data_IF_811898481116
#
_entry.id   IF_811898481116
#
_cell.length_a   1.000
_cell.length_b   1.000
_cell.length_c   1.000
_cell.angle_alpha   90.00
_cell.angle_beta   90.00
_cell.angle_gamma   90.00
#
_symmetry.space_group_name_H-M   'P 1'
#
loop_
_entity.id
_entity.type
_entity.pdbx_description
1 polymer ?
#
# COMPACT_ATOMS: atom_id res chain seq x y z
N UNK A 1 2.92 0.55 58.39
CA UNK A 1 3.46 1.95 57.89
C UNK A 1 5.03 1.58 57.86
N UNK A 2 5.39 1.08 58.84
CA UNK A 2 7.15 0.46 58.84
C UNK A 2 7.29 -0.19 58.14
N UNK A 3 6.53 -1.12 57.38
CA UNK A 3 7.45 -2.25 56.70
C UNK A 3 7.61 -1.85 55.42
N UNK A 4 6.88 -0.79 54.74
CA UNK A 4 7.52 0.47 53.38
C UNK A 4 8.13 0.98 53.68
N UNK A 5 8.57 1.61 54.30
CA UNK A 5 9.63 2.51 54.77
C UNK A 5 10.94 1.66 55.44
N UNK A 6 10.68 0.69 55.75
CA UNK A 6 12.36 -0.60 56.01
C UNK A 6 12.31 -0.88 54.40
N UNK A 7 11.31 -1.21 53.63
CA UNK A 7 11.23 -2.06 52.42
C UNK A 7 12.22 -0.99 51.40
N UNK A 8 11.83 0.42 51.23
CA UNK A 8 12.26 1.84 50.50
C UNK A 8 13.93 1.71 51.16
N UNK A 9 14.06 1.44 52.52
CA UNK A 9 15.29 1.75 52.78
C UNK A 9 16.41 0.79 52.44
N UNK A 10 15.64 -0.84 52.73
CA UNK A 10 16.29 -1.71 51.89
C UNK A 10 16.51 -1.67 50.34
N UNK A 11 15.65 -1.00 49.46
CA UNK A 11 15.80 -0.79 48.27
C UNK A 11 16.60 -0.29 48.04
N UNK A 12 16.93 1.23 48.55
CA UNK A 12 17.72 2.19 48.61
C UNK A 12 19.15 1.20 48.70
N UNK A 13 19.25 0.96 49.91
CA UNK A 13 20.99 0.05 49.70
C UNK A 13 21.11 -0.60 48.94
N UNK A 14 20.11 -1.37 48.42
CA UNK A 14 20.40 -2.65 47.34
C UNK A 14 20.89 -1.57 45.80
N UNK A 15 20.15 -0.61 45.65
CA UNK A 15 20.58 -0.23 44.85
C UNK A 15 22.13 0.23 44.98
N UNK A 16 22.69 1.20 46.14
CA UNK A 16 23.79 1.50 46.20
C UNK A 16 24.89 0.57 46.21
N UNK A 17 24.39 -0.81 46.74
CA UNK A 17 25.53 -1.60 46.47
C UNK A 17 25.54 -2.12 45.11
N UNK A 18 24.63 -2.09 44.21
CA UNK A 18 25.14 -2.23 42.73
C UNK A 18 25.67 -1.55 42.19
N UNK A 19 25.79 -0.05 43.01
CA UNK A 19 26.15 1.16 42.14
C UNK A 19 27.50 0.92 42.47
N UNK A 20 28.14 0.17 43.51
CA UNK A 20 29.65 0.23 43.89
C UNK A 20 30.11 -0.88 43.56
N UNK A 21 29.44 -2.31 43.24
CA UNK A 21 29.61 -3.25 42.63
C UNK A 21 30.09 -3.46 41.23
N UNK A 22 29.68 -2.37 40.61
CA UNK A 22 29.49 -2.15 38.92
C UNK A 22 30.91 -2.51 38.35
N UNK A 23 31.33 -3.25 37.64
CA UNK A 23 32.67 -3.20 37.40
C UNK A 23 32.39 -1.54 36.40
N UNK A 24 34.00 -1.34 36.03
CA UNK A 24 34.21 0.02 35.57
C UNK A 24 34.18 -0.07 33.79
N UNK A 25 34.05 1.15 33.19
CA UNK A 25 34.17 1.03 32.12
C UNK A 25 34.85 0.05 30.86
N UNK A 26 35.65 0.51 31.39
CA UNK A 26 37.43 -0.42 31.01
C UNK A 26 37.53 -2.19 31.25
N UNK A 27 36.50 -2.83 31.83
CA UNK A 27 36.49 -4.06 32.25
C UNK A 27 36.25 -4.80 30.77
N UNK A 28 37.02 -5.96 31.02
CA UNK A 28 37.06 -6.51 29.36
C UNK A 28 35.83 -7.45 29.15
N UNK A 29 34.98 -7.52 30.77
CA UNK A 29 33.90 -8.27 30.13
C UNK A 29 32.57 -7.46 29.82
N UNK A 30 32.48 -6.10 30.78
CA UNK A 30 32.05 -5.09 30.11
C UNK A 30 32.45 -4.64 28.77
N UNK A 31 33.71 -4.59 28.11
CA UNK A 31 33.72 -4.06 26.76
C UNK A 31 32.91 -5.45 25.66
N UNK A 32 33.02 -6.57 25.91
CA UNK A 32 32.75 -7.79 25.43
C UNK A 32 31.46 -7.48 25.14
N UNK A 33 30.62 -7.36 26.30
CA UNK A 33 28.92 -7.26 26.41
C UNK A 33 28.75 -5.50 25.39
N UNK A 34 29.51 -5.16 25.34
CA UNK A 34 28.92 -3.88 24.58
C UNK A 34 29.12 -4.31 22.94
N UNK A 35 30.36 -4.42 22.70
CA UNK A 35 30.93 -5.26 21.69
C UNK A 35 29.68 -6.34 21.17
N UNK A 36 29.33 -7.02 21.83
CA UNK A 36 28.70 -7.66 21.36
C UNK A 36 27.21 -7.32 21.28
N UNK A 37 26.47 -6.29 22.16
CA UNK A 37 25.44 -5.58 21.99
C UNK A 37 25.59 -4.82 20.68
N UNK A 38 26.64 -3.84 20.38
CA UNK A 38 26.49 -3.34 19.11
C UNK A 38 26.54 -3.75 17.95
N UNK A 39 26.80 -5.47 18.13
CA UNK A 39 26.74 -6.30 16.79
C UNK A 39 25.81 -6.47 16.47
N UNK A 40 24.54 -7.36 17.37
CA UNK A 40 23.15 -7.01 17.53
C UNK A 40 21.95 -5.74 16.97
N UNK A 41 22.66 -4.61 17.56
CA UNK A 41 22.05 -3.31 17.23
C UNK A 41 22.23 -2.83 15.44
N UNK A 42 23.52 -3.19 15.29
CA UNK A 42 23.77 -3.25 14.02
C UNK A 42 23.15 -3.94 12.51
N UNK A 43 23.45 -5.60 13.43
CA UNK A 43 22.56 -6.66 12.59
C UNK A 43 20.84 -6.16 12.35
N UNK A 44 20.36 -5.21 13.35
CA UNK A 44 18.63 -5.13 13.31
C UNK A 44 18.82 -3.70 12.45
N UNK A 45 19.60 -2.77 12.20
CA UNK A 45 19.33 -1.91 11.76
C UNK A 45 19.92 -2.32 10.12
N UNK A 46 20.76 -3.11 10.04
CA UNK A 46 20.75 -3.40 8.19
C UNK A 46 19.33 -4.59 8.12
N UNK A 47 18.79 -5.06 9.13
CA UNK A 47 17.58 -5.88 8.52
C UNK A 47 16.43 -4.68 8.68
N UNK A 48 16.36 -3.80 9.33
CA UNK A 48 15.33 -2.31 9.18
C UNK A 48 15.60 -2.08 7.97
N UNK A 49 16.91 -1.60 7.41
CA UNK A 49 16.52 -0.68 6.74
C UNK A 49 16.58 -1.61 4.84
N UNK A 50 16.91 -2.89 5.18
CA UNK A 50 16.80 -3.99 3.95
C UNK A 50 15.21 -4.36 4.28
N UNK A 51 14.35 -4.28 4.72
CA UNK A 51 12.73 -4.07 4.47
C UNK A 51 12.02 -3.27 4.27
N UNK A 52 12.86 -1.92 4.90
CA UNK A 52 12.23 -0.55 4.43
C UNK A 52 12.69 -0.13 2.79
N UNK A 53 13.84 -0.50 2.55
CA UNK A 53 13.99 -0.64 1.01
C UNK A 53 13.23 -1.01 0.53
N UNK A 54 12.93 -2.56 0.83
CA UNK A 54 11.65 -3.26 0.22
C UNK A 54 10.82 -2.83 -0.09
N UNK A 55 10.25 -2.38 1.21
CA UNK A 55 8.82 -2.08 1.23
C UNK A 55 8.49 -1.27 0.42
N UNK A 56 9.28 0.57 0.26
CA UNK A 56 9.57 1.43 -0.38
C UNK A 56 9.37 0.88 -2.20
N UNK A 57 10.14 0.04 -2.53
CA UNK A 57 10.16 -0.24 -3.98
C UNK A 57 8.56 -1.40 -4.13
N UNK A 58 8.09 -1.97 -3.44
CA UNK A 58 6.77 -2.79 -3.33
C UNK A 58 5.70 -1.63 -3.16
N UNK A 59 5.55 -0.24 -2.58
CA UNK A 59 4.84 0.61 -2.88
C UNK A 59 4.86 1.26 -4.03
N UNK A 60 6.04 1.68 -4.47
CA UNK A 60 6.14 2.50 -5.69
C UNK A 60 5.44 1.69 -6.88
N UNK A 61 5.74 0.00 -7.16
CA UNK A 61 5.48 -0.78 -7.96
C UNK A 61 3.77 -0.89 -7.90
N UNK A 62 3.40 -1.26 -6.52
CA UNK A 62 1.61 -0.69 -6.60
C UNK A 62 0.92 0.14 -7.36
N UNK A 63 1.89 1.28 -6.64
CA UNK A 63 1.46 2.82 -7.33
C UNK A 63 1.74 2.46 -8.72
N UNK A 64 2.49 2.39 -9.28
CA UNK A 64 2.58 2.08 -10.86
C UNK A 64 1.59 1.25 -11.64
N UNK A 65 1.11 0.12 -10.81
CA UNK A 65 0.46 -0.95 -11.80
C UNK A 65 -1.33 -0.02 -11.04
N UNK A 66 -1.34 0.35 -10.39
CA UNK A 66 -2.60 1.02 -10.06
C UNK A 66 -2.88 2.14 -11.21
N UNK A 67 -1.95 2.69 -11.16
CA UNK A 67 -2.18 4.24 -12.14
C UNK A 67 -2.26 3.48 -13.41
N UNK A 68 -1.31 2.71 -14.25
CA UNK A 68 -1.16 1.45 -15.52
C UNK A 68 -3.09 1.22 -15.49
N UNK A 69 -3.66 0.36 -14.69
CA UNK A 69 -4.86 0.14 -14.21
C UNK A 69 -5.86 1.22 -14.73
N UNK A 70 -5.90 2.36 -14.23
CA UNK A 70 -6.62 3.78 -14.14
C UNK A 70 -6.60 3.93 -15.62
N UNK A 71 -5.65 4.13 -16.20
CA UNK A 71 -4.85 4.46 -17.87
C UNK A 71 -5.95 3.56 -18.43
N UNK A 72 -5.61 2.35 -18.44
CA UNK A 72 -6.16 0.96 -19.32
C UNK A 72 -8.02 1.00 -19.03
N UNK A 73 -8.49 1.52 -17.85
CA UNK A 73 -10.03 1.79 -17.76
C UNK A 73 -10.50 3.12 -18.41
N UNK A 74 -9.58 3.97 -18.68
CA UNK A 74 -10.27 5.19 -18.72
C UNK A 74 -10.31 4.96 -20.64
N UNK A 75 -9.40 4.17 -21.05
CA UNK A 75 -8.75 4.00 -22.34
C UNK A 75 -10.46 2.90 -23.13
N UNK A 76 -10.38 1.98 -22.12
CA UNK A 76 -11.58 1.13 -22.04
C UNK A 76 -12.97 2.00 -22.52
N UNK A 77 -12.93 3.03 -21.35
CA UNK A 77 -14.14 3.32 -21.24
C UNK A 77 -14.43 4.55 -22.60
N UNK A 78 -13.44 5.23 -22.69
CA UNK A 78 -13.45 6.10 -23.99
C UNK A 78 -14.31 4.84 -25.46
N UNK A 79 -13.49 3.94 -25.45
CA UNK A 79 -13.35 3.33 -26.78
C UNK A 79 -15.20 2.64 -26.70
N UNK A 80 -15.29 2.24 -25.27
CA UNK A 80 -17.05 1.32 -25.36
C UNK A 80 -17.82 2.72 -25.36
N UNK A 81 -17.50 3.89 -25.29
CA UNK A 81 -18.66 5.03 -25.53
C UNK A 81 -18.01 5.41 -27.01
N UNK A 82 -17.68 5.49 -27.75
CA UNK A 82 -17.09 5.76 -29.26
C UNK A 82 -17.86 4.25 -29.64
N UNK A 83 -18.10 3.35 -29.82
CA UNK A 83 -18.57 2.27 -30.19
C UNK A 83 -20.25 2.20 -30.00
N UNK A 84 -20.59 2.69 -28.88
CA UNK A 84 -22.03 2.77 -28.52
C UNK A 84 -22.30 4.07 -29.64
N UNK A 85 -21.87 5.07 -29.90
CA UNK A 85 -22.04 6.17 -30.78
C UNK A 85 -22.39 5.51 -31.79
N UNK A 86 -21.42 4.79 -32.58
CA UNK A 86 -21.88 4.52 -33.91
C UNK A 86 -22.72 2.92 -34.01
N UNK A 87 -22.73 2.24 -32.91
CA UNK A 87 -23.77 1.33 -33.31
C UNK A 87 -25.06 1.88 -32.90
N UNK A 88 -25.60 2.92 -32.59
CA UNK A 88 -26.36 3.86 -32.44
C UNK A 88 -26.77 4.86 -33.39
N UNK A 89 -25.92 5.16 -34.57
CA UNK A 89 -26.23 5.17 -35.52
C UNK A 89 -26.25 4.60 -36.91
N UNK A 90 -25.62 3.49 -36.50
CA UNK A 90 -26.26 2.39 -37.59
C UNK A 90 -27.57 1.95 -37.21
N UNK A 91 -27.66 1.62 -35.97
CA UNK A 91 -29.45 1.30 -35.68
C UNK A 91 -30.17 2.18 -36.50
N UNK A 92 -29.85 3.92 -36.00
CA UNK A 92 -30.72 4.61 -36.47
C UNK A 92 -31.29 5.04 -38.01
N UNK A 93 -29.74 4.38 -38.75
CA UNK A 93 -29.69 4.12 -40.30
C UNK A 93 -30.37 3.27 -40.89
N UNK A 94 -30.20 1.62 -39.84
CA UNK A 94 -31.43 0.74 -40.28
C UNK A 94 -32.71 1.35 -39.98
N UNK A 95 -32.99 1.66 -38.85
CA UNK A 95 -34.82 2.45 -38.45
C UNK A 95 -35.39 3.21 -39.92
N UNK A 96 -34.47 3.99 -40.30
CA UNK A 96 -34.86 4.90 -41.61
C UNK A 96 -34.89 4.08 -42.56
N UNK A 97 -33.84 3.04 -43.11
CA UNK A 97 -34.08 2.39 -43.70
C UNK A 97 -35.58 1.67 -43.94
N UNK A 98 -35.61 0.84 -42.97
CA UNK A 98 -36.95 -0.28 -42.35
C UNK A 98 -38.20 1.17 -43.21
N UNK A 99 -38.02 2.31 -42.62
CA UNK A 99 -39.49 3.17 -42.45
C UNK A 99 -39.47 3.77 -44.03
N UNK A 100 -38.56 4.15 -44.69
CA UNK A 100 -38.59 3.94 -45.86
C UNK A 100 -38.95 3.23 -46.90
N UNK A 101 -38.30 2.23 -46.65
CA UNK A 101 -39.37 0.69 -47.47
C UNK A 101 -40.76 0.70 -46.93
N UNK A 102 -40.95 0.64 -46.01
CA UNK A 102 -42.61 0.55 -45.25
C UNK A 102 -43.25 2.10 -45.91
N UNK A 103 -42.87 2.89 -46.43
CA UNK A 103 -43.55 4.28 -47.22
C UNK A 103 -43.57 3.88 -48.19
N UNK A 104 -42.71 3.39 -49.03
CA UNK A 104 -42.17 3.03 -50.53
C UNK A 104 -43.56 1.68 -50.83
N UNK A 105 -43.69 0.71 -50.21
CA UNK A 105 -44.60 -0.42 -49.92
C UNK A 105 -45.81 0.15 -50.07
N UNK A 106 -46.21 1.06 -49.00
CA UNK A 106 -47.06 1.75 -48.77
C UNK A 106 -48.13 3.00 -49.91
N UNK A 107 -47.34 3.59 -50.35
CA UNK A 107 -47.13 4.37 -51.93
C UNK A 107 -47.41 3.57 -52.90
N UNK A 108 -46.85 2.17 -53.54
CA UNK A 108 -47.43 1.62 -54.61
C UNK A 108 -48.73 1.28 -54.40
N UNK A 109 -49.13 0.91 -53.04
CA UNK A 109 -50.54 0.07 -53.17
C UNK A 109 -51.26 1.27 -53.21
N UNK A 110 -51.15 2.28 -52.75
CA UNK A 110 -52.09 3.84 -52.79
C UNK A 110 -52.29 4.01 -54.26
N UNK A 111 -51.14 3.44 -55.55
CA UNK A 111 -51.20 4.29 -56.83
C UNK A 111 -51.81 2.80 -57.47
N UNK A 112 -51.83 1.67 -57.35
CA UNK A 112 -52.50 0.39 -57.61
C UNK A 112 -54.05 0.52 -56.89
#
# INVERSE_FOLDING_TARGET
MTDRLKAANEARQAALARFRDRPPADDPAVLARKAEREQIVRDREIRTRARDEARAAAEAQRVAEADAERERLAAEAIRAAEEKVEQAAAARLEQKALRDARYAARKAKARK
#
